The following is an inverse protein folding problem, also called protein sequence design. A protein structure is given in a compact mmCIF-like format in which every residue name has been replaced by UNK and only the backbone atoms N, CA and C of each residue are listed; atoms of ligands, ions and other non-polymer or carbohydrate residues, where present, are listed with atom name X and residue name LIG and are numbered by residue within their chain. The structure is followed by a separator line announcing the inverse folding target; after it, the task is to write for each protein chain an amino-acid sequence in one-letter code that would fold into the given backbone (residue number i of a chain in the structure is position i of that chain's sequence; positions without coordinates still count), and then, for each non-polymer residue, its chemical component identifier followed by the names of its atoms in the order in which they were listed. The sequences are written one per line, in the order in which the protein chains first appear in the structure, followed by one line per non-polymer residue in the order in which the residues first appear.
data_IF_007558132873
#
_entry.id   IF_007558132873
#
_cell.length_a   1.000
_cell.length_b   1.000
_cell.length_c   1.000
_cell.angle_alpha   90.00
_cell.angle_beta   90.00
_cell.angle_gamma   90.00
#
_symmetry.space_group_name_H-M   'P 1'
#
loop_
_entity.id
_entity.type
_entity.pdbx_description
1 polymer ?
#
# COMPACT_ATOMS: atom_id res chain seq x y z
N UNK A 1 31.83 -12.68 -9.81
CA UNK A 1 31.33 -11.08 -8.71
C UNK A 1 32.27 -11.32 -7.62
N UNK A 2 32.80 -10.13 -7.26
CA UNK A 2 33.69 -9.73 -5.83
C UNK A 2 32.45 -9.84 -4.35
N UNK A 3 33.41 -10.66 -3.48
CA UNK A 3 32.28 -10.55 -2.37
C UNK A 3 32.02 -9.54 -2.01
N UNK A 4 32.86 -8.35 -2.13
CA UNK A 4 32.36 -6.71 -1.89
C UNK A 4 31.08 -6.54 -2.41
N UNK A 5 31.29 -6.76 -3.81
CA UNK A 5 30.09 -6.48 -4.66
C UNK A 5 28.53 -7.12 -3.87
N UNK A 6 28.85 -8.83 -3.63
CA UNK A 6 28.08 -9.21 -3.04
C UNK A 6 27.51 -8.83 -1.59
N UNK A 7 28.08 -8.35 -0.95
CA UNK A 7 27.77 -7.58 0.36
C UNK A 7 27.27 -5.95 0.49
N UNK A 8 27.27 -5.28 -0.76
CA UNK A 8 26.72 -4.10 -0.88
C UNK A 8 25.55 -4.40 -1.47
N UNK A 9 25.14 -5.61 -2.15
CA UNK A 9 23.52 -5.63 -3.01
C UNK A 9 22.60 -6.32 -1.51
N UNK A 10 23.34 -7.16 -0.81
CA UNK A 10 22.84 -7.49 0.53
C UNK A 10 21.70 -6.39 1.32
N UNK A 11 22.93 -5.34 1.68
CA UNK A 11 23.01 -4.08 2.67
C UNK A 11 22.34 -3.44 1.76
N UNK A 12 22.00 -3.21 0.96
CA UNK A 12 20.97 -2.49 -0.40
C UNK A 12 19.42 -3.12 -0.39
N UNK A 13 19.41 -4.01 -0.60
CA UNK A 13 18.58 -5.18 -0.47
C UNK A 13 17.59 -5.12 0.86
N UNK A 14 18.34 -5.59 1.85
CA UNK A 14 18.05 -5.11 3.15
C UNK A 14 17.36 -3.62 3.66
N UNK A 15 18.00 -2.65 3.17
CA UNK A 15 17.13 -1.26 3.28
C UNK A 15 16.21 -1.14 2.61
N UNK A 16 16.05 -1.27 0.95
CA UNK A 16 15.16 -1.28 -0.32
C UNK A 16 13.94 -1.88 0.14
N UNK A 17 14.18 -3.56 0.81
CA UNK A 17 12.38 -4.58 0.98
C UNK A 17 11.64 -3.19 1.84
N UNK A 18 12.51 -3.40 2.85
CA UNK A 18 11.45 -2.39 3.86
C UNK A 18 10.72 -0.79 3.49
N UNK A 19 11.80 -0.08 3.21
CA UNK A 19 11.39 1.44 2.30
C UNK A 19 10.41 1.11 1.62
N UNK A 20 10.49 0.32 0.53
CA UNK A 20 10.01 -0.11 -0.86
C UNK A 20 8.47 -0.60 -0.01
N UNK A 21 8.19 -1.04 0.97
CA UNK A 21 7.11 -1.81 1.65
C UNK A 21 6.34 -0.38 2.07
N UNK A 22 6.93 0.25 2.94
CA UNK A 22 6.38 1.60 3.67
C UNK A 22 5.84 2.34 2.58
N UNK A 23 6.35 2.70 1.78
CA UNK A 23 6.27 3.80 0.83
C UNK A 23 4.73 2.90 0.10
N UNK A 24 4.62 1.41 -0.78
CA UNK A 24 3.76 0.83 -1.09
C UNK A 24 2.65 1.14 -0.30
N UNK A 25 2.90 0.79 1.26
CA UNK A 25 1.29 0.89 1.80
C UNK A 25 1.35 2.58 2.42
N UNK A 26 2.08 3.33 1.86
CA UNK A 26 1.51 5.07 1.54
C UNK A 26 0.61 5.30 1.15
N UNK A 27 1.40 4.53 -0.72
CA UNK A 27 0.42 4.62 -1.70
C UNK A 27 -1.16 4.48 -1.22
N UNK A 28 -1.65 3.55 -0.82
CA UNK A 28 -2.96 3.44 -0.86
C UNK A 28 -4.05 4.74 -0.85
N UNK A 29 -4.02 5.77 0.04
CA UNK A 29 -4.22 6.62 0.38
C UNK A 29 -4.44 7.43 -1.38
N UNK A 30 -3.02 8.56 -1.32
CA UNK A 30 -3.43 8.64 -2.71
C UNK A 30 -3.97 8.09 -4.00
N UNK A 31 -3.72 7.07 -4.30
CA UNK A 31 -4.15 6.19 -5.24
C UNK A 31 -5.76 5.82 -4.99
N UNK A 32 -6.54 5.63 -4.15
CA UNK A 32 -7.58 5.35 -3.56
C UNK A 32 -8.27 7.09 -3.80
N UNK A 33 -8.03 7.63 -3.56
CA UNK A 33 -8.16 9.28 -3.69
C UNK A 33 -8.54 9.68 -5.03
N UNK A 34 -7.37 9.31 -6.26
CA UNK A 34 -7.27 9.49 -7.46
C UNK A 34 -8.14 8.92 -8.21
N UNK A 35 -8.42 7.58 -7.83
CA UNK A 35 -9.79 6.97 -8.44
C UNK A 35 -10.86 7.43 -8.03
N UNK A 36 -11.20 7.45 -6.75
CA UNK A 36 -12.32 8.83 -6.28
C UNK A 36 -12.59 9.62 -7.39
N UNK A 37 -11.64 10.83 -7.19
CA UNK A 37 -11.77 11.86 -8.10
C UNK A 37 -11.70 12.02 -9.38
N UNK A 38 -11.16 10.85 -10.44
CA UNK A 38 -11.95 10.33 -11.41
C UNK A 38 -12.99 10.04 -11.53
N UNK A 39 -14.01 10.27 -11.16
CA UNK A 39 -15.24 9.48 -11.45
C UNK A 39 -15.65 8.35 -11.89
N UNK A 40 -14.46 7.24 -11.83
CA UNK A 40 -14.33 6.06 -12.17
C UNK A 40 -15.13 5.05 -10.85
N UNK A 41 -15.17 5.32 -10.12
CA UNK A 41 -15.91 4.73 -9.06
C UNK A 41 -17.01 5.63 -8.01
N UNK A 42 -18.42 4.70 -8.37
CA UNK A 42 -19.73 5.31 -8.37
C UNK A 42 -19.89 4.83 -6.83
N UNK A 43 -19.53 3.25 -6.37
CA UNK A 43 -19.35 2.60 -5.33
C UNK A 43 -18.05 2.18 -4.90
N UNK A 44 -18.15 1.86 -2.89
CA UNK A 44 -17.09 0.90 -2.70
C UNK A 44 -17.16 -0.40 -3.16
N UNK A 45 -17.60 -0.62 -4.47
CA UNK A 45 -17.50 -2.51 -4.42
C UNK A 45 -16.51 -2.12 -6.12
N UNK A 46 -16.23 -1.13 -6.83
CA UNK A 46 -15.13 -1.09 -7.75
C UNK A 46 -13.67 -1.13 -7.34
N UNK A 47 -13.16 -1.47 -6.25
CA UNK A 47 -12.01 -2.11 -5.37
C UNK A 47 -11.16 -3.18 -6.33
N UNK A 48 -12.08 -3.40 -7.77
CA UNK A 48 -11.49 -4.97 -8.03
C UNK A 48 -9.87 -4.46 -8.78
N UNK A 49 -9.78 -3.23 -9.19
CA UNK A 49 -8.58 -2.89 -9.63
C UNK A 49 -7.39 -2.26 -8.60
N UNK A 50 -7.16 -1.14 -7.77
CA UNK A 50 -7.18 -1.12 -6.33
C UNK A 50 -6.69 -2.24 -5.45
N UNK A 51 -7.75 -3.11 -5.30
CA UNK A 51 -7.63 -4.26 -4.00
C UNK A 51 -6.92 -5.48 -5.03
N UNK A 52 -6.51 -5.49 -6.70
CA UNK A 52 -5.75 -6.71 -6.62
C UNK A 52 -4.34 -5.67 -6.28
N UNK A 53 -4.07 -4.89 -6.51
CA UNK A 53 -3.09 -4.01 -6.28
C UNK A 53 -2.72 -3.92 -4.38
N UNK A 54 -3.12 -4.10 -3.67
CA UNK A 54 -3.41 -3.78 -2.31
C UNK A 54 -3.58 -5.33 -1.60
N UNK A 55 -3.94 -6.24 -2.11
CA UNK A 55 -4.18 -7.85 -1.96
C UNK A 55 -3.15 -8.33 -1.12
N UNK A 56 -1.84 -7.95 -0.47
CA UNK A 56 -1.61 -8.61 1.10
C UNK A 56 -1.88 -7.86 1.82
N UNK A 57 -2.32 -6.54 1.73
CA UNK A 57 -3.16 -5.33 3.07
C UNK A 57 -4.25 -5.93 3.03
N UNK A 58 -5.59 -6.08 2.30
CA UNK A 58 -6.40 -6.93 2.33
C UNK A 58 -6.25 -7.98 3.45
N UNK A 59 -5.14 -8.55 2.60
CA UNK A 59 -5.21 -10.31 3.48
C UNK A 59 -4.95 -10.30 5.15
N UNK A 60 -3.74 -8.59 5.07
CA UNK A 60 -3.50 -8.96 6.67
C UNK A 60 -4.74 -8.13 7.36
N UNK A 61 -5.63 -7.47 6.84
CA UNK A 61 -6.75 -7.04 7.39
C UNK A 61 -7.90 -8.03 7.66
N UNK A 62 -7.75 -8.75 6.74
CA UNK A 62 -8.69 -10.18 7.30
C UNK A 62 -8.33 -10.78 8.31
N UNK A 63 -6.96 -10.91 8.61
CA UNK A 63 -6.59 -11.18 10.19
C UNK A 63 -6.65 -10.93 11.30
N UNK A 64 -6.48 -9.44 11.40
CA UNK A 64 -6.82 -8.60 12.54
C UNK A 64 -7.89 -7.66 12.41
N UNK A 65 -8.27 -7.53 13.39
CA UNK A 65 -9.72 -6.30 13.39
C UNK A 65 -8.96 -5.22 13.74
N UNK A 66 -7.91 -4.81 14.48
CA UNK A 66 -6.58 -3.98 14.74
C UNK A 66 -6.01 -3.17 13.17
N UNK A 67 -5.88 -3.99 12.63
CA UNK A 67 -4.84 -3.64 11.09
C UNK A 67 -6.73 -3.48 10.31
N UNK A 68 -7.42 -4.19 10.26
CA UNK A 68 -8.45 -3.59 9.91
C UNK A 68 -8.77 -1.45 9.89
N UNK A 69 -9.12 -1.53 11.55
CA UNK A 69 -9.31 -0.19 11.72
C UNK A 69 -8.82 0.81 11.07
N UNK A 70 -7.25 0.25 11.24
CA UNK A 70 -5.78 1.34 10.98
C UNK A 70 -5.80 1.67 9.54
N UNK A 71 -6.08 0.74 8.55
CA UNK A 71 -6.34 0.85 7.11
C UNK A 71 -7.45 1.98 7.05
N UNK A 72 -8.25 1.62 7.67
CA UNK A 72 -9.43 2.52 7.14
C UNK A 72 -9.67 3.62 8.22
N UNK A 73 -8.75 4.19 8.96
CA UNK A 73 -8.79 5.73 9.30
C UNK A 73 -7.85 6.16 8.38
N UNK A 74 -6.82 5.25 7.61
CA UNK A 74 -6.04 5.69 6.88
C UNK A 74 -6.70 6.29 5.77
N UNK A 75 -7.30 5.66 5.26
CA UNK A 75 -8.36 5.85 3.93
C UNK A 75 -9.32 6.81 4.23
N UNK A 76 -9.76 7.09 5.10
CA UNK A 76 -10.73 8.42 5.44
C UNK A 76 -9.87 9.42 5.55
N UNK A 77 -8.62 9.41 6.23
CA UNK A 77 -7.45 10.41 6.61
C UNK A 77 -7.24 11.17 5.15
N UNK A 78 -6.97 10.17 4.60
CA UNK A 78 -6.41 10.58 2.55
C UNK A 78 -7.99 11.15 1.96
N UNK A 79 -8.94 10.54 2.19
CA UNK A 79 -10.24 10.98 1.66
C UNK A 79 -10.06 12.26 1.70
N UNK A 80 -10.15 12.94 2.71
CA UNK A 80 -10.26 14.37 3.52
C UNK A 80 -9.39 15.52 2.76
N UNK A 81 -8.21 14.83 2.65
CA UNK A 81 -7.27 15.74 1.94
C UNK A 81 -7.05 15.80 0.39
N UNK A 82 -7.94 15.35 -0.36
CA UNK A 82 -8.07 14.94 -1.44
C UNK A 82 -9.30 15.50 -2.21
#
# INVERSE_FOLDING_TARGET
MSEKKRWKILRFLGYAIPILSVVYVLSIGPVLAFIIASGNMRHCTDYGLAGTLYTPILLTMNKSAFITNLVNEYMLLCSRFF
#
